data_IF_992420854896
#
_entry.id   IF_992420854896
#
_cell.length_a   1.000
_cell.length_b   1.000
_cell.length_c   1.000
_cell.angle_alpha   90.00
_cell.angle_beta   90.00
_cell.angle_gamma   90.00
#
_symmetry.space_group_name_H-M   'P 1'
#
loop_
_entity.id
_entity.type
_entity.pdbx_description
1 polymer ?
#
# COMPACT_ATOMS: atom_id res chain seq x y z
N UNK A 1 2.42 21.17 -1.06
CA UNK A 1 3.42 20.12 -1.89
C UNK A 1 4.32 21.92 -2.27
N UNK A 2 5.39 22.27 -1.77
CA UNK A 2 6.22 24.06 -1.54
C UNK A 2 6.08 23.84 -3.45
N UNK A 3 6.61 22.87 -4.42
CA UNK A 3 6.78 22.98 -5.77
C UNK A 3 6.10 22.87 -6.73
N UNK A 4 4.74 23.09 -6.52
CA UNK A 4 3.59 22.44 -7.19
C UNK A 4 3.39 23.81 -8.54
N UNK A 5 3.64 25.17 -8.51
CA UNK A 5 3.97 26.10 -9.04
C UNK A 5 5.22 25.47 -10.33
N UNK A 6 6.47 24.50 -9.78
CA UNK A 6 7.05 24.69 -11.12
C UNK A 6 6.55 23.17 -12.36
N UNK A 7 5.60 22.90 -12.11
CA UNK A 7 4.52 21.58 -12.40
C UNK A 7 3.62 22.61 -13.63
N UNK A 8 3.17 23.59 -13.34
CA UNK A 8 2.28 24.20 -14.16
C UNK A 8 2.41 24.70 -15.49
N UNK A 9 3.89 24.30 -15.72
CA UNK A 9 3.88 24.02 -17.28
C UNK A 9 3.95 22.94 -18.20
N UNK A 10 3.68 21.94 -17.08
CA UNK A 10 3.35 20.73 -17.89
C UNK A 10 2.03 20.39 -17.73
N UNK A 11 1.07 21.49 -18.71
CA UNK A 11 -0.38 20.88 -18.35
C UNK A 11 -1.20 19.75 -19.02
N UNK A 12 -0.41 19.43 -19.92
CA UNK A 12 -0.49 17.88 -20.85
C UNK A 12 -0.03 16.75 -20.39
N UNK A 13 0.97 16.29 -20.26
CA UNK A 13 2.03 15.76 -19.53
C UNK A 13 1.59 14.70 -18.29
N UNK A 14 0.78 14.24 -18.30
CA UNK A 14 1.03 12.95 -16.75
C UNK A 14 2.01 12.89 -15.97
N UNK A 15 2.20 13.59 -15.17
CA UNK A 15 3.89 13.44 -14.16
C UNK A 15 3.57 12.30 -13.29
N UNK A 16 3.81 11.23 -13.72
CA UNK A 16 4.53 10.21 -13.14
C UNK A 16 5.69 10.09 -11.70
N UNK A 17 5.40 10.24 -10.66
CA UNK A 17 6.38 10.47 -9.75
C UNK A 17 6.74 8.77 -9.58
N UNK A 18 7.67 8.47 -10.11
CA UNK A 18 8.16 7.23 -9.65
C UNK A 18 8.75 6.36 -8.39
N UNK A 19 8.20 6.19 -7.48
CA UNK A 19 8.15 5.50 -6.30
C UNK A 19 9.48 5.15 -6.51
N UNK A 20 11.05 5.48 -5.52
CA UNK A 20 12.42 4.82 -5.60
C UNK A 20 11.64 3.16 -4.61
N UNK A 21 10.75 2.29 -5.02
CA UNK A 21 10.98 1.09 -4.33
C UNK A 21 11.90 0.43 -5.15
N UNK A 22 12.02 -0.65 -3.66
CA UNK A 22 13.36 -1.88 -4.35
C UNK A 22 12.39 -3.11 -5.03
N UNK A 23 13.07 -3.75 -5.89
CA UNK A 23 12.53 -4.59 -6.54
C UNK A 23 11.19 -5.73 -5.50
N UNK A 24 11.96 -6.06 -4.57
CA UNK A 24 11.18 -6.33 -3.16
C UNK A 24 10.05 -5.61 -2.27
N UNK A 25 10.55 -4.13 -2.69
CA UNK A 25 9.33 -3.66 -1.60
C UNK A 25 8.19 -3.28 -2.85
N UNK A 26 8.33 -3.53 -3.92
CA UNK A 26 7.03 -3.86 -4.99
C UNK A 26 6.65 -4.80 -5.07
N UNK A 27 6.97 -5.97 -4.97
CA UNK A 27 6.71 -7.25 -4.47
C UNK A 27 5.57 -7.66 -3.47
N UNK A 28 6.00 -6.68 -2.48
CA UNK A 28 5.42 -6.76 -0.85
C UNK A 28 4.17 -5.88 -1.62
N UNK A 29 4.03 -4.63 -2.14
CA UNK A 29 3.37 -4.20 -2.25
C UNK A 29 2.45 -4.97 -3.45
N UNK A 30 2.58 -5.81 -3.86
CA UNK A 30 1.62 -6.02 -5.46
C UNK A 30 1.06 -6.97 -4.42
N UNK A 31 1.54 -8.01 -3.30
CA UNK A 31 0.62 -8.98 -2.73
C UNK A 31 -0.14 -8.46 -1.40
N UNK A 32 -0.25 -7.44 -0.58
CA UNK A 32 -0.74 -6.67 -0.09
C UNK A 32 -1.81 -5.90 -0.81
N UNK A 33 -1.44 -5.46 -2.33
CA UNK A 33 -2.94 -4.79 -3.25
C UNK A 33 -3.82 -6.11 -3.18
N UNK A 34 -3.10 -7.47 -3.94
CA UNK A 34 -4.20 -8.43 -4.07
C UNK A 34 -5.10 -9.24 -3.04
N UNK A 35 -4.16 -8.83 -1.56
CA UNK A 35 -5.03 -9.30 -0.33
C UNK A 35 -5.84 -8.76 -0.48
N UNK A 36 -5.97 -6.92 -0.56
CA UNK A 36 -7.02 -6.15 -0.01
C UNK A 36 -8.09 -6.03 -1.56
N UNK A 37 -7.45 -6.14 -2.93
CA UNK A 37 -8.33 -6.52 -3.81
C UNK A 37 -9.56 -8.02 -3.56
N UNK A 38 -8.76 -9.19 -3.33
CA UNK A 38 -9.80 -10.40 -2.63
C UNK A 38 -10.46 -10.02 -1.23
N UNK A 39 -10.53 -9.41 -0.26
CA UNK A 39 -11.14 -9.01 0.67
C UNK A 39 -11.95 -7.44 0.53
N UNK A 40 -12.20 -6.90 -0.49
CA UNK A 40 -12.68 -5.88 -1.37
C UNK A 40 -13.67 -6.20 -1.98
N UNK A 41 -13.52 -7.49 -2.52
CA UNK A 41 -14.38 -8.46 -2.83
C UNK A 41 -15.53 -9.11 -2.76
N UNK A 42 -14.80 -9.29 -1.03
CA UNK A 42 -16.23 -9.46 -0.14
C UNK A 42 -16.61 -9.09 0.35
N UNK A 43 -16.66 -7.63 0.06
CA UNK A 43 -17.52 -6.54 0.36
C UNK A 43 -16.90 -5.98 2.07
N UNK A 44 -15.79 -6.25 2.84
CA UNK A 44 -15.21 -5.55 3.49
C UNK A 44 -14.20 -4.48 3.29
N UNK A 45 -14.66 -2.84 4.19
CA UNK A 45 -13.58 -2.03 4.46
C UNK A 45 -12.12 -2.36 4.59
N UNK A 46 -11.40 -1.68 3.53
CA UNK A 46 -10.20 -1.99 3.61
C UNK A 46 -9.10 -0.51 3.71
N UNK A 47 -8.81 -0.25 3.97
CA UNK A 47 -7.37 0.44 4.46
C UNK A 47 -6.01 0.21 3.88
N UNK A 48 -5.11 0.46 2.56
CA UNK A 48 -4.00 0.22 2.47
C UNK A 48 -2.73 0.91 3.07
N UNK A 49 -1.89 0.82 4.15
CA UNK A 49 -0.86 1.81 4.42
C UNK A 49 0.27 1.09 3.91
N UNK A 50 1.25 1.73 4.34
CA UNK A 50 3.03 1.49 4.05
C UNK A 50 3.23 0.30 4.64
N UNK A 51 3.48 -1.37 4.13
CA UNK A 51 3.92 -2.35 4.85
C UNK A 51 2.44 -2.96 5.59
N UNK A 52 1.31 -2.76 5.46
CA UNK A 52 0.16 -2.93 5.97
C UNK A 52 -0.74 -2.99 5.70
N UNK A 53 -2.21 -3.72 5.78
CA UNK A 53 -3.70 -3.61 5.19
C UNK A 53 -4.55 -3.62 6.27
N UNK A 54 -5.12 -2.47 6.66
CA UNK A 54 -6.44 -2.72 7.30
C UNK A 54 -7.66 -3.49 6.83
N UNK A 55 -8.04 -4.64 7.43
CA UNK A 55 -9.57 -5.09 6.86
C UNK A 55 -10.67 -5.00 7.94
N UNK A 56 -11.50 -4.25 7.69
CA UNK A 56 -12.62 -4.45 8.56
C UNK A 56 -12.17 -4.07 10.10
N UNK A 57 -11.26 -3.27 9.73
CA UNK A 57 -10.53 -2.63 11.55
C UNK A 57 -9.29 -3.38 12.11
N UNK A 58 -8.96 -4.65 11.46
CA UNK A 58 -8.25 -5.89 11.49
C UNK A 58 -6.91 -5.22 11.01
N UNK A 59 -5.63 -4.92 11.92
CA UNK A 59 -4.34 -4.84 10.97
C UNK A 59 -4.02 -5.94 10.97
N UNK A 60 -3.08 -5.93 9.63
CA UNK A 60 -2.24 -6.93 9.22
C UNK A 60 -0.89 -6.56 8.80
N UNK A 61 -0.21 -6.52 9.31
CA UNK A 61 1.04 -6.11 8.89
C UNK A 61 2.08 -7.30 8.13
N UNK A 62 2.65 -6.34 7.15
CA UNK A 62 3.97 -7.33 6.78
C UNK A 62 4.89 -7.92 7.42
N UNK A 63 5.18 -9.10 7.51
CA UNK A 63 6.40 -9.63 8.34
C UNK A 63 7.55 -9.80 7.42
N UNK A 64 8.31 -9.20 7.91
CA UNK A 64 9.83 -9.71 7.34
C UNK A 64 10.44 -11.04 7.36
N UNK A 65 10.41 -12.03 8.47
CA UNK A 65 11.12 -13.01 8.55
C UNK A 65 10.25 -13.85 8.04
N UNK A 66 8.96 -14.27 8.20
CA UNK A 66 8.08 -14.97 7.00
C UNK A 66 7.49 -14.48 5.37
N UNK A 67 7.67 -13.39 5.28
CA UNK A 67 7.48 -12.88 4.08
C UNK A 67 6.01 -13.32 3.75
N UNK A 68 5.10 -12.79 4.91
CA UNK A 68 3.63 -12.75 4.50
C UNK A 68 3.12 -11.96 5.41
N UNK A 69 1.97 -11.09 5.04
CA UNK A 69 0.92 -10.73 6.01
C UNK A 69 0.19 -11.36 7.71
N UNK A 70 0.79 -11.16 8.78
CA UNK A 70 0.04 -11.67 9.76
C UNK A 70 -0.87 -10.59 10.30
N UNK A 71 -1.81 -11.26 10.99
CA UNK A 71 -2.62 -10.31 11.61
C UNK A 71 -1.43 -9.91 12.95
N UNK A 72 -2.03 -8.56 13.01
CA UNK A 72 -1.11 -8.25 14.16
C UNK A 72 -2.01 -8.51 15.43
N UNK A 73 -1.52 -9.50 15.79
CA UNK A 73 -2.07 -9.68 17.38
C UNK A 73 -1.94 -8.32 18.27
N UNK A 74 -3.23 -8.34 18.90
CA UNK A 74 -3.36 -7.36 19.82
C UNK A 74 -2.77 -7.65 20.93
N UNK A 75 -1.10 -7.29 21.71
CA UNK A 75 -0.89 -8.12 22.61
C UNK A 75 -1.81 -7.23 23.83
N UNK A 76 -3.16 -8.00 24.59
CA UNK A 76 -3.22 -7.27 26.02
C UNK A 76 -2.34 -7.51 26.79
#
# INVERSE_FOLDING_TARGET
>A
MKNKAKLKQIKEAKVYINDDLSVIEREKQKQIKKKANEEKGNGKDIKIGYNKVIVDGVEWRWDRAKEKLEKAQLKN
#
